data_IF_512315762780
#
_entry.id   IF_512315762780
#
_cell.length_a   1.000
_cell.length_b   1.000
_cell.length_c   1.000
_cell.angle_alpha   90.00
_cell.angle_beta   90.00
_cell.angle_gamma   90.00
#
_symmetry.space_group_name_H-M   'P 1'
#
loop_
_entity.id
_entity.type
_entity.pdbx_description
1 polymer ?
#
# COMPACT_ATOMS: atom_id res chain seq x y z
N UNK A 1 -9.90 -10.11 8.46
CA UNK A 1 -10.22 -10.06 7.18
C UNK A 1 -11.94 -11.00 7.39
N UNK A 2 -12.03 -12.06 8.02
CA UNK A 2 -12.71 -12.59 8.25
C UNK A 2 -13.92 -12.11 8.78
N UNK A 3 -13.95 -10.86 9.16
CA UNK A 3 -14.89 -9.90 10.22
C UNK A 3 -15.62 -9.06 9.06
N UNK A 4 -15.57 -9.41 7.82
CA UNK A 4 -15.66 -8.16 6.68
C UNK A 4 -17.03 -9.22 6.30
N UNK A 5 -18.20 -8.48 6.19
CA UNK A 5 -19.04 -8.94 5.29
C UNK A 5 -18.40 -9.27 3.77
N UNK A 6 -19.63 -10.24 2.60
CA UNK A 6 -19.02 -10.14 1.57
C UNK A 6 -19.28 -8.64 0.60
N UNK A 7 -20.03 -8.18 1.16
CA UNK A 7 -20.13 -6.82 -0.31
C UNK A 7 -18.63 -6.20 0.49
N UNK A 8 -18.66 -5.85 1.71
CA UNK A 8 -17.23 -5.09 2.10
C UNK A 8 -16.25 -5.83 1.43
N UNK A 9 -15.90 -6.93 1.32
CA UNK A 9 -14.78 -7.78 0.61
C UNK A 9 -14.99 -7.41 -0.40
N UNK A 10 -16.64 -7.45 -1.60
CA UNK A 10 -16.48 -7.05 -3.18
C UNK A 10 -15.94 -5.35 -3.19
N UNK A 11 -16.59 -4.52 -2.32
CA UNK A 11 -15.88 -2.74 -2.25
C UNK A 11 -15.10 -2.90 -2.34
N UNK A 12 -14.24 -3.44 -0.98
CA UNK A 12 -12.58 -3.25 -0.63
C UNK A 12 -11.59 -3.66 -1.59
N UNK A 13 -12.13 -4.26 -2.67
CA UNK A 13 -11.37 -5.49 -3.81
C UNK A 13 -11.85 -4.25 -4.88
N UNK A 14 -12.65 -4.29 -5.45
CA UNK A 14 -13.22 -3.26 -6.62
C UNK A 14 -12.39 -1.91 -6.17
N UNK A 15 -12.06 -0.89 -5.06
CA UNK A 15 -11.55 -0.14 -4.88
C UNK A 15 -10.13 -0.30 -4.88
N UNK A 16 -9.53 -1.34 -4.23
CA UNK A 16 -8.31 -2.09 -5.07
C UNK A 16 -7.92 -1.94 -5.93
N UNK A 17 -8.19 -2.27 -6.93
CA UNK A 17 -7.77 -2.30 -8.63
C UNK A 17 -8.32 -1.29 -8.86
N UNK A 18 -8.80 -0.69 -8.32
CA UNK A 18 -9.21 0.64 -8.75
C UNK A 18 -7.97 1.53 -8.69
N UNK A 19 -7.73 1.56 -7.41
CA UNK A 19 -6.82 2.62 -7.09
C UNK A 19 -5.50 2.07 -7.59
N UNK A 20 -4.46 0.72 -7.65
CA UNK A 20 -3.95 0.33 -8.33
C UNK A 20 -3.29 0.39 -9.85
N UNK A 21 -4.40 0.41 -10.38
CA UNK A 21 -4.45 1.18 -11.89
C UNK A 21 -4.15 2.70 -11.75
N UNK A 22 -4.31 3.44 -11.29
CA UNK A 22 -4.18 4.61 -10.83
C UNK A 22 -2.49 4.90 -10.29
N UNK A 23 -2.72 4.47 -9.14
CA UNK A 23 -1.15 4.81 -9.15
C UNK A 23 -0.01 3.64 -9.55
N UNK A 24 -0.04 2.76 -10.15
CA UNK A 24 0.93 2.12 -11.18
C UNK A 24 1.13 2.88 -12.36
N UNK A 25 -0.03 3.53 -13.07
CA UNK A 25 0.13 4.66 -13.98
C UNK A 25 0.78 6.07 -12.99
N UNK A 26 0.76 6.83 -12.12
CA UNK A 26 1.09 7.92 -11.81
C UNK A 26 2.47 7.46 -11.08
N UNK A 27 2.67 6.36 -10.84
CA UNK A 27 4.06 6.27 -10.52
C UNK A 27 5.16 5.79 -11.64
N UNK A 28 4.59 5.58 -12.49
CA UNK A 28 5.54 5.23 -13.40
C UNK A 28 5.90 3.63 -13.30
N UNK A 29 4.98 2.66 -12.43
CA UNK A 29 5.21 1.05 -12.41
C UNK A 29 4.54 0.37 -14.05
N UNK A 30 5.06 -0.71 -14.10
CA UNK A 30 4.59 -1.61 -14.75
C UNK A 30 4.12 -3.33 -14.28
N UNK A 31 4.15 -3.02 -12.90
CA UNK A 31 2.91 -4.03 -12.52
C UNK A 31 2.98 -3.94 -10.75
N UNK A 32 1.69 -4.39 -9.98
CA UNK A 32 1.72 -4.39 -8.77
C UNK A 32 1.91 -5.32 -7.96
N UNK A 33 2.38 -4.92 -6.60
CA UNK A 33 2.36 -6.09 -5.69
C UNK A 33 0.99 -5.47 -4.56
N UNK A 34 -0.07 -6.46 -4.66
CA UNK A 34 -1.15 -6.29 -3.35
C UNK A 34 -1.22 -6.88 -2.41
N UNK A 35 -1.12 -6.30 -1.30
CA UNK A 35 -0.91 -7.19 -0.02
C UNK A 35 -1.66 -7.07 1.42
N UNK A 36 -2.47 -7.83 1.97
CA UNK A 36 -3.04 -8.44 3.00
C UNK A 36 -2.66 -9.12 4.10
N UNK A 37 -2.36 -8.25 5.30
CA UNK A 37 -1.34 -9.30 6.35
C UNK A 37 -2.65 -9.12 7.48
N UNK A 38 -3.60 -10.75 7.53
CA UNK A 38 -4.78 -10.19 8.48
C UNK A 38 -3.76 -11.51 9.66
N UNK A 39 -3.55 -10.34 10.91
CA UNK A 39 -3.62 -10.93 11.97
C UNK A 39 -1.83 -10.91 12.54
N UNK A 40 -1.60 -10.91 13.18
CA UNK A 40 -0.25 -10.60 14.13
C UNK A 40 0.57 -11.62 13.54
N UNK A 41 0.62 -12.62 13.26
CA UNK A 41 1.72 -13.34 12.73
C UNK A 41 2.04 -13.18 11.47
N UNK A 42 1.15 -12.74 10.79
CA UNK A 42 0.81 -12.76 8.73
C UNK A 42 1.81 -10.94 8.88
N UNK A 43 2.33 -10.03 10.27
CA UNK A 43 2.74 -8.96 10.15
C UNK A 43 2.02 -7.67 10.74
N UNK A 44 0.80 -7.84 10.85
CA UNK A 44 -0.51 -6.54 10.96
C UNK A 44 0.18 -6.23 12.42
N UNK A 45 0.41 -4.97 11.89
CA UNK A 45 1.05 -3.88 13.44
C UNK A 45 -0.64 -2.60 13.27
N UNK A 46 -1.18 -2.57 12.73
CA UNK A 46 -2.36 -2.04 13.13
C UNK A 46 -3.84 -2.43 13.01
N UNK A 47 -4.69 -2.89 13.91
CA UNK A 47 -6.06 -3.58 14.50
C UNK A 47 -6.56 -3.18 13.25
N UNK A 48 -6.43 -3.03 12.09
CA UNK A 48 -7.81 -2.45 10.86
C UNK A 48 -7.35 -3.44 9.33
N UNK A 49 -8.52 -3.96 8.92
CA UNK A 49 -8.23 -4.04 7.79
C UNK A 49 -7.54 -3.19 6.58
N UNK A 50 -6.45 -3.66 6.12
CA UNK A 50 -6.09 -2.53 4.77
C UNK A 50 -5.60 -3.52 4.03
N UNK A 51 -5.47 -2.93 2.88
CA UNK A 51 -4.45 -3.56 1.64
C UNK A 51 -3.34 -2.40 1.24
N UNK A 52 -1.97 -3.41 1.02
CA UNK A 52 -0.91 -2.45 0.81
C UNK A 52 -1.20 -2.69 -0.80
N UNK A 53 -1.05 -1.44 -1.68
CA UNK A 53 -1.01 -1.37 -2.99
C UNK A 53 0.51 -0.50 -3.42
N UNK A 54 1.40 -1.07 -4.06
CA UNK A 54 3.11 -0.93 -4.69
C UNK A 54 2.66 -1.25 -6.07
N UNK A 55 2.83 -0.30 -6.62
CA UNK A 55 3.94 0.32 -7.62
C UNK A 55 5.18 -0.66 -8.07
N UNK A 56 5.33 -1.33 -8.59
CA UNK A 56 6.36 -2.26 -9.14
C UNK A 56 6.96 -1.54 -10.40
N UNK A 57 8.37 -1.23 -10.60
CA UNK A 57 9.14 -1.26 -12.14
C UNK A 57 10.30 -2.28 -11.71
N UNK A 58 10.78 -2.57 -12.93
CA UNK A 58 12.04 -2.90 -13.08
C UNK A 58 12.93 -2.88 -12.27
N UNK A 59 13.64 -3.63 -11.75
CA UNK A 59 14.87 -3.05 -10.83
C UNK A 59 14.34 -2.40 -9.77
N UNK A 60 13.41 -2.28 -9.41
CA UNK A 60 13.06 -1.69 -7.67
C UNK A 60 13.38 -2.21 -6.72
N UNK A 61 13.89 -3.63 -6.93
CA UNK A 61 14.60 -4.32 -5.79
C UNK A 61 15.66 -5.28 -6.58
N UNK A 62 16.84 -5.56 -5.48
CA UNK A 62 18.16 -5.86 -6.33
C UNK A 62 17.06 -7.59 -6.07
N UNK A 63 16.65 -8.05 -5.40
CA UNK A 63 15.79 -9.56 -5.46
C UNK A 63 14.32 -9.14 -5.31
N UNK A 64 13.69 -9.86 -6.06
CA UNK A 64 12.28 -9.67 -6.37
C UNK A 64 11.31 -9.89 -4.29
N UNK A 65 11.35 -10.66 -3.94
CA UNK A 65 11.47 -10.93 -2.81
C UNK A 65 11.47 -9.99 -1.12
N UNK A 66 12.69 -8.89 -1.76
CA UNK A 66 13.13 -8.15 -0.40
C UNK A 66 11.93 -7.44 -0.48
N UNK A 67 10.90 -7.11 -1.09
CA UNK A 67 9.63 -6.45 -0.82
C UNK A 67 8.65 -6.97 0.11
N UNK A 68 9.14 -8.39 0.50
CA UNK A 68 8.40 -8.71 2.04
C UNK A 68 9.14 -8.42 3.01
N UNK A 69 10.40 -8.18 3.02
CA UNK A 69 11.24 -7.75 4.30
C UNK A 69 11.18 -6.16 4.07
N UNK A 70 10.78 -5.36 3.83
CA UNK A 70 10.22 -4.02 3.44
C UNK A 70 8.75 -3.89 3.79
N UNK A 71 7.72 -4.54 3.61
CA UNK A 71 6.59 -4.77 4.44
C UNK A 71 6.52 -4.77 5.58
N UNK A 72 7.12 -5.88 6.28
CA UNK A 72 7.36 -6.29 7.51
C UNK A 72 8.01 -5.64 8.38
N UNK A 73 8.89 -4.79 7.38
CA UNK A 73 9.69 -3.46 8.52
C UNK A 73 9.17 -1.90 8.72
N UNK A 74 8.45 -2.00 7.14
CA UNK A 74 7.81 -0.31 7.27
C UNK A 74 6.92 0.15 8.52
N UNK A 75 6.20 -1.01 8.87
CA UNK A 75 5.18 -0.88 9.58
C UNK A 75 5.99 -0.89 11.15
N UNK A 76 7.08 -0.84 11.64
CA UNK A 76 7.75 -1.30 12.78
C UNK A 76 8.39 -0.02 13.54
N UNK A 77 7.86 0.56 14.74
CA UNK A 77 8.48 1.50 15.37
C UNK A 77 9.84 1.78 15.64
N UNK A 78 10.66 0.35 15.26
CA UNK A 78 12.17 0.35 15.50
C UNK A 78 12.93 1.10 14.05
N UNK A 79 12.34 1.44 13.29
CA UNK A 79 12.50 2.07 11.87
C UNK A 79 11.56 3.02 11.80
N UNK A 80 11.27 3.90 12.85
CA UNK A 80 9.84 4.45 12.50
C UNK A 80 10.64 6.10 13.01
N UNK A 81 11.60 6.47 11.93
CA UNK A 81 12.69 7.85 12.13
C UNK A 81 11.80 9.04 11.57
N UNK A 82 11.85 10.54 12.10
CA UNK A 82 10.91 10.82 12.05
C UNK A 82 11.97 11.36 10.41
N UNK A 83 13.07 11.41 10.68
CA UNK A 83 13.86 11.71 9.43
C UNK A 83 13.71 11.24 8.51
N UNK A 84 12.59 10.07 8.00
CA UNK A 84 12.55 9.68 6.64
C UNK A 84 11.41 9.93 6.37
N UNK A 85 10.15 10.80 7.48
CA UNK A 85 8.52 10.79 7.35
C UNK A 85 8.58 11.92 5.88
N UNK A 86 7.52 11.63 5.22
CA UNK A 86 7.20 13.32 4.44
C UNK A 86 6.28 13.66 5.25
N UNK A 87 6.56 14.99 5.26
CA UNK A 87 5.34 16.33 5.69
C UNK A 87 4.19 15.85 5.61
N UNK A 88 3.23 16.00 6.46
CA UNK A 88 1.36 16.37 5.48
C UNK A 88 1.22 16.92 4.76
N UNK A 89 1.91 18.08 4.36
CA UNK A 89 1.99 18.63 3.59
C UNK A 89 1.90 18.41 1.98
N UNK A 90 3.00 17.24 1.99
CA UNK A 90 3.37 16.53 0.96
C UNK A 90 2.61 15.67 0.17
N UNK A 91 2.12 14.85 1.79
CA UNK A 91 0.92 13.61 1.50
C UNK A 91 -0.18 14.65 1.07
N UNK A 92 -0.88 15.41 1.68
CA UNK A 92 -1.95 16.26 0.82
C UNK A 92 -1.73 16.26 -0.78
N UNK A 93 -0.46 16.96 -1.17
CA UNK A 93 -0.32 17.82 -1.87
C UNK A 93 -0.85 16.39 -3.10
N UNK A 94 -0.11 15.15 -2.67
CA UNK A 94 0.04 13.61 -2.94
C UNK A 94 -1.42 13.64 -3.34
N UNK A 95 -2.43 13.49 -2.32
CA UNK A 95 -3.56 12.59 -2.56
C UNK A 95 -4.53 13.62 -3.16
N UNK A 96 -4.45 14.75 -3.18
CA UNK A 96 -4.60 15.96 -3.95
C UNK A 96 -4.72 15.69 -5.95
N UNK A 97 -2.94 15.19 -6.19
CA UNK A 97 -3.45 14.78 -7.59
C UNK A 97 -4.14 13.63 -8.19
N UNK A 98 -3.49 12.65 -6.93
CA UNK A 98 -4.19 11.12 -7.36
C UNK A 98 -6.20 11.13 -7.08
N UNK A 99 -6.28 12.13 -6.42
CA UNK A 99 -8.22 12.41 -6.31
C UNK A 99 -8.27 12.90 -8.03
N UNK A 100 -7.51 13.78 -8.67
CA UNK A 100 -8.12 13.61 -9.78
C UNK A 100 -8.07 12.59 -10.98
N UNK A 101 -7.46 11.34 -10.98
CA UNK A 101 -7.87 10.42 -11.65
C UNK A 101 -8.99 9.89 -11.47
N UNK A 102 -9.94 9.76 -10.36
CA UNK A 102 -11.17 9.34 -10.00
C UNK A 102 -12.55 10.34 -10.19
N UNK A 103 -12.21 11.49 -11.45
CA UNK A 103 -12.72 12.55 -11.53
C UNK A 103 -13.03 12.66 -13.12
#
# INVERSE_FOLDING_TARGET
FRDLHAEEVADLFHTTQAVGNIVEQHFGGTSLTISVQDGPEAGQTVKHVHVHVLPRKPGDFDRNDNIYDELQRHDKEAEDSPSKWRSEEEMATEAAILKKYFQ
#
